data_IF_028063976316
#
_entry.id   IF_028063976316
#
_cell.length_a   1.000
_cell.length_b   1.000
_cell.length_c   1.000
_cell.angle_alpha   90.00
_cell.angle_beta   90.00
_cell.angle_gamma   90.00
#
_symmetry.space_group_name_H-M   'P 1'
#
loop_
_entity.id
_entity.type
_entity.pdbx_description
1 polymer ?
#
# COMPACT_ATOMS: atom_id res chain seq x y z
N UNK A 1 9.53 -62.43 28.03
CA UNK A 1 8.50 -62.25 27.52
C UNK A 1 7.93 -60.89 28.20
N UNK A 2 8.54 -60.21 29.40
CA UNK A 2 7.79 -59.07 29.94
C UNK A 2 8.43 -57.73 29.74
N UNK A 3 9.96 -57.75 29.09
CA UNK A 3 10.79 -56.69 28.92
C UNK A 3 10.48 -55.91 27.68
N UNK A 4 10.12 -56.91 26.65
CA UNK A 4 8.95 -55.81 25.32
C UNK A 4 8.18 -54.74 25.68
N UNK A 5 7.36 -55.35 26.48
CA UNK A 5 5.95 -54.61 26.48
C UNK A 5 6.42 -53.28 27.22
N UNK A 6 7.80 -53.37 28.26
CA UNK A 6 8.12 -52.05 28.82
C UNK A 6 8.53 -50.86 28.26
N UNK A 7 9.54 -51.33 27.47
CA UNK A 7 10.18 -50.27 26.06
C UNK A 7 9.09 -49.93 25.33
N UNK A 8 8.01 -50.64 24.78
CA UNK A 8 6.75 -50.24 23.87
C UNK A 8 6.26 -49.04 24.71
N UNK A 9 5.95 -49.15 25.87
CA UNK A 9 5.29 -48.39 26.61
C UNK A 9 5.79 -46.89 27.13
N UNK A 10 7.03 -46.93 26.94
CA UNK A 10 7.78 -45.85 27.44
C UNK A 10 8.19 -45.12 25.85
N UNK A 11 8.23 -45.57 24.95
CA UNK A 11 8.51 -45.26 23.58
C UNK A 11 6.96 -44.16 23.31
N UNK A 12 6.27 -44.81 23.83
CA UNK A 12 4.91 -44.08 23.51
C UNK A 12 4.74 -42.89 24.48
N UNK A 13 4.98 -42.79 25.42
CA UNK A 13 4.82 -41.88 26.45
C UNK A 13 5.83 -40.74 25.84
N UNK A 14 6.96 -40.89 25.62
CA UNK A 14 7.43 -39.72 25.01
C UNK A 14 7.51 -39.60 23.78
N UNK A 15 6.53 -40.56 22.64
CA UNK A 15 6.14 -39.83 21.78
C UNK A 15 4.79 -38.90 21.58
N UNK A 16 4.01 -39.29 23.08
CA UNK A 16 3.06 -38.35 23.52
C UNK A 16 3.14 -37.29 23.77
N UNK A 17 4.26 -36.95 24.60
CA UNK A 17 4.95 -35.82 25.33
C UNK A 17 5.17 -34.97 24.29
N UNK A 18 6.39 -35.72 23.06
CA UNK A 18 6.98 -35.02 21.77
C UNK A 18 5.60 -34.22 21.22
N UNK A 19 4.45 -35.05 21.22
CA UNK A 19 3.40 -34.53 20.05
C UNK A 19 2.53 -33.26 20.77
N UNK A 20 2.67 -33.71 21.97
CA UNK A 20 1.83 -32.69 22.93
C UNK A 20 2.89 -31.19 22.82
N UNK A 21 4.20 -31.25 23.16
CA UNK A 21 5.05 -30.16 22.72
C UNK A 21 5.14 -29.36 21.56
N UNK A 22 4.74 -30.23 20.60
CA UNK A 22 4.62 -29.59 19.05
C UNK A 22 3.28 -29.07 18.87
N UNK A 23 2.73 -29.64 19.76
CA UNK A 23 1.01 -29.06 19.55
C UNK A 23 0.87 -27.49 19.97
N UNK A 24 1.16 -27.55 21.43
CA UNK A 24 1.79 -26.44 22.20
C UNK A 24 2.12 -25.33 21.43
N UNK A 25 3.45 -25.46 21.06
CA UNK A 25 4.38 -25.14 19.95
C UNK A 25 3.75 -24.26 18.83
N UNK A 26 2.75 -25.08 18.27
CA UNK A 26 1.93 -24.64 16.70
C UNK A 26 1.16 -23.31 17.46
N UNK A 27 0.29 -24.07 18.68
CA UNK A 27 -0.92 -22.68 19.64
C UNK A 27 0.14 -21.64 20.02
N UNK A 28 1.03 -21.34 19.84
CA UNK A 28 1.78 -20.21 20.83
C UNK A 28 2.47 -19.69 19.37
N UNK A 29 2.83 -20.30 17.96
CA UNK A 29 3.44 -19.49 16.77
C UNK A 29 1.49 -18.89 16.30
N UNK A 30 0.45 -19.87 16.26
CA UNK A 30 -0.85 -19.07 15.93
C UNK A 30 -0.82 -18.00 17.06
N UNK A 31 -1.18 -18.18 17.97
CA UNK A 31 -1.89 -17.20 18.60
C UNK A 31 -0.31 -15.43 18.83
N UNK A 32 0.40 -16.18 18.43
CA UNK A 32 1.80 -14.75 18.28
C UNK A 32 1.27 -14.03 16.65
N UNK A 33 1.04 -14.76 15.87
CA UNK A 33 0.36 -14.70 14.80
C UNK A 33 -0.53 -13.92 14.34
N UNK A 34 -1.89 -14.27 15.13
CA UNK A 34 -3.24 -13.53 15.22
C UNK A 34 -3.15 -12.32 16.07
N UNK A 35 -1.96 -12.48 17.09
CA UNK A 35 -2.00 -10.88 17.98
C UNK A 35 -1.24 -9.96 17.18
N UNK A 36 -0.52 -10.51 16.18
CA UNK A 36 0.17 -9.94 15.45
C UNK A 36 -0.41 -8.94 14.79
N UNK A 37 -1.38 -9.66 13.86
CA UNK A 37 -2.74 -8.89 13.03
C UNK A 37 -3.51 -8.47 13.54
N UNK A 38 -4.13 -8.49 14.66
CA UNK A 38 -4.53 -7.84 15.87
C UNK A 38 -4.10 -6.25 16.15
N UNK A 39 -2.72 -6.55 16.46
CA UNK A 39 -2.04 -5.33 16.65
C UNK A 39 -1.70 -4.29 15.51
N UNK A 40 -1.78 -4.75 14.38
CA UNK A 40 -1.22 -4.42 12.56
C UNK A 40 -2.87 -3.35 12.88
N UNK A 41 -3.87 -3.92 13.08
CA UNK A 41 -5.07 -3.70 12.37
C UNK A 41 -5.36 -1.88 13.78
N UNK A 42 -4.93 -2.24 14.92
CA UNK A 42 -5.34 -1.10 15.97
C UNK A 42 -3.90 0.19 15.39
N UNK A 43 -3.27 0.04 15.06
CA UNK A 43 -1.57 0.65 14.97
C UNK A 43 -1.91 1.90 13.93
N UNK A 44 -2.77 1.34 13.12
CA UNK A 44 -3.37 1.93 11.69
C UNK A 44 -5.04 2.40 12.21
N UNK A 45 -5.17 3.31 12.56
CA UNK A 45 -6.58 3.93 12.12
C UNK A 45 -6.40 4.20 10.66
N UNK A 46 -7.30 3.23 9.72
CA UNK A 46 -7.61 3.63 8.71
C UNK A 46 -8.03 4.94 8.83
N UNK A 47 -7.63 5.89 7.83
CA UNK A 47 -8.19 7.20 7.73
C UNK A 47 -8.88 6.48 6.36
N UNK A 48 -10.41 5.55 6.76
CA UNK A 48 -11.13 5.32 5.77
C UNK A 48 -12.44 6.13 6.75
N UNK A 49 -11.98 7.40 6.24
CA UNK A 49 -13.56 8.38 6.01
C UNK A 49 -14.49 7.25 5.08
N UNK A 50 -15.39 6.67 6.99
CA UNK A 50 -16.85 6.00 6.29
C UNK A 50 -16.97 7.33 4.89
N UNK A 51 -16.85 6.97 4.33
CA UNK A 51 -18.04 6.73 3.14
C UNK A 51 -19.09 6.22 3.28
N UNK A 52 -20.03 6.79 4.19
CA UNK A 52 -20.91 6.73 4.70
C UNK A 52 -22.42 6.75 3.60
N UNK A 53 -22.67 6.00 2.92
CA UNK A 53 -23.34 5.89 2.04
C UNK A 53 -24.65 6.08 2.18
N UNK A 54 -25.28 7.86 2.43
CA UNK A 54 -26.32 7.91 2.84
C UNK A 54 -26.12 9.62 1.97
N UNK A 55 -27.20 9.27 0.69
CA UNK A 55 -27.17 10.42 0.23
C UNK A 55 -28.21 11.73 1.00
N UNK A 56 -26.64 12.65 1.03
CA UNK A 56 -26.98 14.11 1.79
C UNK A 56 -26.36 15.01 1.87
N UNK A 57 -25.19 14.75 2.56
CA UNK A 57 -23.35 15.67 2.48
C UNK A 57 -23.12 15.67 1.95
N UNK A 58 -22.24 17.08 0.65
CA UNK A 58 -21.21 16.73 0.24
C UNK A 58 -19.92 17.01 1.54
N UNK A 59 -18.66 15.96 1.55
CA UNK A 59 -17.68 16.28 2.83
C UNK A 59 -16.86 17.51 2.53
N UNK A 60 -16.65 18.13 3.55
CA UNK A 60 -16.54 19.57 3.96
C UNK A 60 -14.93 19.79 4.90
N UNK A 61 -13.86 19.59 4.25
CA UNK A 61 -13.02 19.77 4.71
C UNK A 61 -12.31 21.64 5.25
N UNK A 62 -12.46 21.83 6.55
CA UNK A 62 -11.77 23.46 7.17
C UNK A 62 -10.29 23.53 6.52
N UNK A 63 -9.93 24.32 5.71
CA UNK A 63 -8.16 24.86 6.02
C UNK A 63 -8.31 26.40 6.38
N UNK A 64 -7.55 26.74 7.08
CA UNK A 64 -7.42 27.94 7.47
C UNK A 64 -8.25 29.08 7.66
N UNK A 65 -9.67 27.81 8.40
CA UNK A 65 -10.42 28.64 8.40
C UNK A 65 -11.90 29.31 7.63
N UNK A 66 -11.16 28.52 6.28
CA UNK A 66 -12.03 28.80 5.03
C UNK A 66 -12.66 27.03 4.79
N UNK A 67 -13.92 26.99 4.33
CA UNK A 67 -14.68 25.67 4.13
C UNK A 67 -15.32 25.82 3.13
N UNK A 68 -14.31 24.05 2.55
CA UNK A 68 -14.47 23.79 1.43
C UNK A 68 -14.79 22.24 0.98
N UNK A 69 -15.53 22.33 0.26
CA UNK A 69 -16.81 21.00 -0.15
C UNK A 69 -15.47 20.14 -1.31
N UNK A 70 -16.20 19.48 -1.00
CA UNK A 70 -15.43 17.94 -2.11
C UNK A 70 -16.47 18.17 -3.29
N UNK A 71 -15.72 18.46 -4.47
CA UNK A 71 -16.23 18.34 -5.95
C UNK A 71 -17.04 16.33 -6.02
N UNK A 72 -18.15 16.39 -6.14
CA UNK A 72 -18.18 14.86 -6.31
C UNK A 72 -18.57 14.41 -8.20
N UNK A 73 -18.63 15.82 -8.95
CA UNK A 73 -18.66 15.57 -10.62
C UNK A 73 -17.38 15.86 -11.09
N UNK A 74 -15.86 15.12 -10.39
CA UNK A 74 -14.95 14.84 -11.31
C UNK A 74 -14.33 13.69 -11.10
N UNK A 75 -13.48 13.28 -12.34
CA UNK A 75 -12.75 11.94 -12.42
C UNK A 75 -11.14 12.88 -12.06
N UNK A 76 -10.38 12.17 -11.36
CA UNK A 76 -9.16 11.75 -11.04
C UNK A 76 -8.09 11.15 -11.81
N UNK A 77 -6.92 11.41 -12.24
CA UNK A 77 -6.16 10.32 -12.91
C UNK A 77 -4.93 11.20 -12.72
N UNK A 78 -3.93 9.66 -11.66
CA UNK A 78 -2.79 10.12 -11.71
C UNK A 78 -1.89 9.81 -12.82
N UNK A 79 -0.78 10.29 -13.50
CA UNK A 79 0.13 9.89 -14.15
C UNK A 79 1.67 9.44 -13.83
N UNK A 80 1.70 8.02 -13.57
CA UNK A 80 3.47 8.09 -12.92
C UNK A 80 4.71 7.74 -13.89
N UNK A 81 5.33 8.56 -14.10
CA UNK A 81 6.88 8.24 -15.24
C UNK A 81 7.44 7.75 -14.08
N UNK A 82 8.28 6.92 -14.42
CA UNK A 82 8.97 5.93 -13.15
C UNK A 82 10.58 5.94 -14.08
N UNK A 83 12.12 5.73 -13.18
CA UNK A 83 12.97 5.93 -14.38
C UNK A 83 13.40 4.45 -14.62
N UNK A 84 12.56 3.46 -14.71
CA UNK A 84 12.84 1.86 -15.42
C UNK A 84 12.39 1.73 -16.94
N UNK A 85 13.63 1.04 -17.51
CA UNK A 85 13.43 1.26 -18.54
C UNK A 85 11.95 0.50 -18.84
N UNK A 86 11.59 -0.32 -18.52
CA UNK A 86 10.23 -1.77 -18.14
C UNK A 86 10.02 -1.83 -16.89
N UNK A 87 8.93 -1.85 -16.59
CA UNK A 87 8.38 -2.76 -15.73
C UNK A 87 8.42 -3.98 -15.38
N UNK A 88 8.57 -4.83 -16.42
CA UNK A 88 8.79 -5.86 -16.30
C UNK A 88 9.78 -6.75 -15.68
N UNK A 89 11.12 -5.92 -15.74
CA UNK A 89 12.24 -6.49 -15.53
C UNK A 89 12.45 -6.25 -13.59
N UNK A 90 11.50 -5.50 -12.75
CA UNK A 90 11.46 -4.73 -11.28
C UNK A 90 11.27 -6.68 -10.96
N UNK A 91 12.71 -6.48 -10.27
CA UNK A 91 12.66 -8.04 -9.48
C UNK A 91 13.01 -7.40 -7.52
N UNK A 92 12.07 -7.77 -6.99
CA UNK A 92 11.94 -7.35 -5.49
C UNK A 92 10.95 -6.02 -5.17
N UNK A 93 10.94 -5.86 -4.11
CA UNK A 93 9.59 -5.15 -3.44
C UNK A 93 9.83 -3.69 -3.17
N UNK A 94 11.53 -3.36 -3.08
CA UNK A 94 11.96 -2.14 -2.74
C UNK A 94 12.98 -1.64 -4.11
N UNK A 95 12.60 -2.37 -4.90
CA UNK A 95 13.45 -1.81 -6.36
C UNK A 95 12.63 -1.22 -7.49
N UNK A 96 11.10 -0.66 -6.84
CA UNK A 96 10.35 -0.64 -7.66
C UNK A 96 10.42 0.83 -8.87
N UNK A 97 11.44 1.51 -8.73
CA UNK A 97 12.22 2.70 -9.61
C UNK A 97 11.51 4.16 -8.67
N UNK A 98 11.66 4.97 -9.19
CA UNK A 98 11.55 6.23 -8.71
C UNK A 98 10.84 6.58 -9.97
N UNK A 99 9.14 7.54 -9.13
CA UNK A 99 8.43 7.82 -9.45
C UNK A 99 8.85 9.83 -10.10
N UNK A 100 9.89 9.65 -11.16
CA UNK A 100 10.41 11.00 -11.41
C UNK A 100 9.55 11.91 -12.50
N UNK A 101 8.21 11.53 -12.30
CA UNK A 101 6.95 12.44 -13.29
C UNK A 101 5.98 11.97 -12.80
N UNK A 102 5.08 13.25 -11.51
CA UNK A 102 3.90 13.12 -11.34
C UNK A 102 3.51 14.06 -11.77
N UNK A 103 2.18 13.72 -11.76
CA UNK A 103 1.15 14.69 -12.90
C UNK A 103 -0.57 13.99 -12.53
N UNK A 104 -1.01 14.74 -11.52
CA UNK A 104 -2.88 14.97 -11.52
C UNK A 104 -3.27 15.47 -12.33
N UNK A 105 -4.19 14.80 -12.91
CA UNK A 105 -5.48 15.28 -13.92
C UNK A 105 -6.40 15.25 -12.75
N UNK A 106 -7.39 16.72 -13.07
CA UNK A 106 -8.70 16.98 -12.72
C UNK A 106 -9.81 16.94 -13.66
N UNK A 107 -10.78 15.97 -13.87
CA UNK A 107 -11.64 16.31 -14.57
C UNK A 107 -12.67 16.58 -14.32
N UNK A 108 -13.24 17.84 -14.65
CA UNK A 108 -14.43 18.27 -13.86
C UNK A 108 -15.53 18.43 -14.74
N UNK A 109 -16.30 17.26 -14.87
CA UNK A 109 -17.46 17.11 -15.99
C UNK A 109 -18.64 17.99 -15.57
N UNK A 110 -19.16 18.53 -14.78
CA UNK A 110 -19.74 19.88 -15.05
C UNK A 110 -19.23 21.08 -15.58
N UNK A 111 -18.39 21.29 -15.28
CA UNK A 111 -17.43 22.74 -15.65
C UNK A 111 -16.78 22.49 -17.36
N UNK A 112 -16.66 21.09 -17.55
CA UNK A 112 -15.67 20.78 -18.95
C UNK A 112 -14.73 21.20 -19.09
N UNK A 113 -13.58 21.23 -17.87
CA UNK A 113 -12.27 21.49 -17.79
C UNK A 113 -11.41 20.63 -17.26
N UNK A 114 -10.44 20.38 -17.46
CA UNK A 114 -9.59 19.62 -16.90
C UNK A 114 -8.35 20.36 -16.40
N UNK A 115 -8.30 20.15 -14.93
CA UNK A 115 -6.89 20.88 -14.53
C UNK A 115 -6.36 20.00 -14.54
N UNK A 116 -4.71 20.47 -14.35
CA UNK A 116 -3.51 19.84 -14.43
C UNK A 116 -2.78 20.44 -12.69
N UNK A 117 -2.16 18.98 -11.98
CA UNK A 117 -1.11 19.31 -10.79
C UNK A 117 0.19 18.51 -11.02
N UNK A 118 1.17 19.48 -11.59
CA UNK A 118 2.19 18.92 -11.48
C UNK A 118 3.03 18.66 -10.16
N UNK A 119 3.16 17.65 -9.48
CA UNK A 119 3.75 17.64 -8.44
C UNK A 119 5.22 17.38 -8.44
N UNK A 120 6.44 17.90 -7.37
CA UNK A 120 7.38 18.15 -7.72
C UNK A 120 8.33 16.50 -7.15
N UNK A 121 8.95 15.87 -7.96
CA UNK A 121 9.76 14.26 -7.07
C UNK A 121 9.86 14.09 -5.85
N UNK A 122 10.82 15.79 -5.42
CA UNK A 122 11.98 15.92 -3.93
C UNK A 122 10.73 16.52 -3.08
N UNK A 123 8.98 16.43 -3.34
CA UNK A 123 8.40 16.90 -2.22
C UNK A 123 8.51 15.79 -1.40
N UNK A 124 8.42 16.52 0.15
CA UNK A 124 8.70 15.53 1.14
C UNK A 124 6.91 15.21 1.74
N UNK A 125 6.90 13.71 1.76
CA UNK A 125 5.12 13.70 2.55
C UNK A 125 5.53 11.91 2.95
N UNK A 126 4.66 11.74 3.72
CA UNK A 126 4.55 10.32 4.55
C UNK A 126 4.45 8.96 3.56
N UNK A 127 5.28 8.31 3.09
CA UNK A 127 5.45 7.16 2.07
C UNK A 127 5.68 5.85 2.82
N UNK A 128 4.65 4.92 2.38
CA UNK A 128 4.41 3.89 3.36
C UNK A 128 6.05 3.03 2.70
N UNK A 129 6.57 2.56 3.73
CA UNK A 129 7.99 1.59 3.26
C UNK A 129 8.15 -0.13 3.77
N UNK A 130 8.18 -0.53 3.02
CA UNK A 130 8.49 -2.09 3.29
C UNK A 130 9.50 -2.75 3.85
N UNK A 131 9.36 -3.77 4.75
CA UNK A 131 10.64 -4.16 5.55
C UNK A 131 11.38 -5.21 5.16
N UNK A 132 12.30 -6.34 5.23
CA UNK A 132 13.32 -6.56 4.70
C UNK A 132 12.84 -8.05 4.09
N UNK A 133 11.89 -7.98 4.43
CA UNK A 133 10.82 -9.16 4.13
C UNK A 133 9.44 -8.96 3.67
N UNK A 134 9.24 -7.84 2.93
CA UNK A 134 8.43 -7.24 1.88
C UNK A 134 6.98 -7.10 3.25
N UNK A 135 7.48 -7.29 4.35
CA UNK A 135 6.24 -6.27 5.17
C UNK A 135 5.81 -5.42 5.34
N UNK A 136 5.13 -4.73 5.67
CA UNK A 136 4.46 -3.54 6.21
C UNK A 136 5.37 -3.11 7.26
N UNK A 137 6.28 -1.92 6.92
CA UNK A 137 7.38 -1.23 8.19
C UNK A 137 6.74 -0.24 8.41
N UNK A 138 5.57 0.42 8.34
CA UNK A 138 4.50 1.63 8.58
C UNK A 138 5.29 2.91 7.41
N UNK A 139 5.11 4.18 7.87
CA UNK A 139 5.35 5.03 7.41
C UNK A 139 6.52 6.21 7.68
N UNK A 140 7.06 6.66 6.83
CA UNK A 140 8.25 7.59 6.70
C UNK A 140 8.27 8.82 6.00
N UNK A 141 8.63 10.22 6.36
CA UNK A 141 8.35 11.12 5.80
C UNK A 141 9.74 11.29 4.79
N UNK A 142 9.38 11.14 3.73
CA UNK A 142 10.49 10.87 2.39
C UNK A 142 9.98 11.89 1.06
N UNK A 143 11.02 11.75 0.43
CA UNK A 143 10.51 11.93 -1.14
C UNK A 143 9.48 11.42 -1.64
N UNK A 144 8.29 12.02 -2.64
CA UNK A 144 7.59 11.70 -3.19
C UNK A 144 7.88 10.51 -4.27
N UNK A 145 8.36 10.89 -5.06
CA UNK A 145 9.27 9.80 -5.82
C UNK A 145 9.46 8.53 -5.41
N UNK A 146 10.22 8.49 -4.39
CA UNK A 146 10.54 7.11 -3.79
C UNK A 146 9.00 5.81 -3.09
N UNK A 147 7.84 6.42 -3.20
CA UNK A 147 6.81 5.97 -3.22
C UNK A 147 6.76 4.51 -4.10
N UNK A 148 7.10 4.84 -5.49
CA UNK A 148 7.19 3.65 -6.14
C UNK A 148 8.04 2.81 -6.12
N UNK A 149 9.11 3.09 -5.45
CA UNK A 149 10.19 1.75 -4.93
C UNK A 149 9.58 0.94 -3.98
N UNK A 150 8.23 1.19 -3.44
CA UNK A 150 7.88 -0.15 -2.51
C UNK A 150 6.28 -0.40 -2.82
N UNK A 151 6.51 -1.68 -3.23
CA UNK A 151 5.64 -2.76 -3.23
C UNK A 151 5.75 -3.67 -3.83
N UNK A 152 5.62 -5.03 -3.54
CA UNK A 152 4.88 -6.33 -3.99
C UNK A 152 5.04 -6.24 -5.66
N UNK A 153 4.06 -5.98 -5.87
CA UNK A 153 4.19 -6.05 -7.53
C UNK A 153 4.18 -4.54 -8.20
N UNK A 154 3.29 -4.26 -9.57
CA UNK A 154 3.46 -3.15 -10.16
C UNK A 154 2.24 -2.65 -9.23
N UNK A 155 1.17 -3.15 -9.36
CA UNK A 155 -0.31 -2.78 -8.86
C UNK A 155 0.47 -1.75 -7.21
N UNK A 156 0.55 -2.75 -6.48
CA UNK A 156 1.06 -2.20 -5.05
C UNK A 156 2.13 -0.98 -4.90
N UNK A 157 3.16 -0.81 -5.98
CA UNK A 157 3.98 0.25 -6.23
C UNK A 157 3.24 1.32 -6.80
N UNK A 158 1.99 1.80 -7.51
CA UNK A 158 1.37 2.87 -8.27
C UNK A 158 0.26 3.10 -6.82
N UNK A 159 0.03 1.48 -6.48
CA UNK A 159 -1.10 2.15 -5.27
C UNK A 159 -0.21 2.73 -4.04
N UNK A 160 1.06 3.02 -3.62
CA UNK A 160 1.65 3.49 -2.75
C UNK A 160 2.09 4.47 -3.23
N UNK A 161 2.66 5.24 -4.37
CA UNK A 161 2.30 6.19 -5.51
C UNK A 161 1.05 7.50 -5.03
N UNK A 162 0.09 6.61 -5.09
CA UNK A 162 -1.41 6.83 -5.03
C UNK A 162 -1.87 7.84 -3.70
N UNK A 163 -1.42 6.29 -2.88
CA UNK A 163 -1.75 7.48 -0.74
C UNK A 163 -0.55 7.87 -1.00
N UNK A 164 0.18 7.96 -1.48
CA UNK A 164 1.41 9.46 -0.76
C UNK A 164 0.56 10.63 -1.41
N UNK A 165 0.70 10.97 -2.57
CA UNK A 165 -0.33 12.30 -3.50
C UNK A 165 -1.53 12.01 -2.39
N UNK A 166 -2.32 11.45 -2.35
CA UNK A 166 -3.89 11.57 -1.55
C UNK A 166 -3.27 12.19 -0.23
N UNK A 167 -2.43 11.86 0.37
CA UNK A 167 -2.05 12.09 1.63
C UNK A 167 -1.55 13.32 1.78
N UNK A 168 -0.71 13.95 0.76
CA UNK A 168 0.39 15.39 0.40
C UNK A 168 -0.87 16.37 0.19
N UNK A 169 -2.31 15.83 -0.68
CA UNK A 169 -2.93 16.87 -1.04
C UNK A 169 -4.13 16.65 -0.55
N UNK A 170 -4.65 16.43 0.76
CA UNK A 170 -5.21 15.97 2.25
C UNK A 170 -6.40 15.58 1.07
N UNK A 171 -6.69 15.07 -0.18
CA UNK A 171 -7.85 14.65 -1.35
C UNK A 171 -7.87 13.04 -0.98
N UNK A 172 -9.48 13.10 -1.74
CA UNK A 172 -10.12 11.94 -1.70
C UNK A 172 -9.33 11.20 -2.67
N UNK A 173 -10.08 9.15 -2.47
CA UNK A 173 -8.53 8.83 -3.33
C UNK A 173 -8.77 8.74 -4.81
N UNK A 174 -7.95 8.93 -5.25
CA UNK A 174 -7.65 8.85 -6.97
C UNK A 174 -8.22 8.18 -7.26
N UNK A 175 -9.13 7.69 -8.66
CA UNK A 175 -9.91 6.90 -9.13
C UNK A 175 -9.17 6.17 -10.17
N UNK A 176 -8.40 6.62 -10.96
CA UNK A 176 -7.62 6.23 -11.73
C UNK A 176 -6.30 6.48 -11.72
N UNK A 177 -5.05 5.46 -12.29
CA UNK A 177 -3.83 6.07 -12.89
C UNK A 177 -2.80 4.95 -13.58
N UNK A 178 -1.65 5.98 -14.19
CA UNK A 178 -1.41 5.15 -15.63
C UNK A 178 0.03 5.30 -15.19
N UNK A 179 0.83 4.60 -15.47
CA UNK A 179 2.15 4.29 -15.19
C UNK A 179 2.80 4.10 -16.01
N UNK A 180 4.17 4.99 -16.55
CA UNK A 180 4.57 5.32 -18.05
C UNK A 180 6.19 4.66 -17.43
N UNK A 181 6.69 4.19 -18.10
CA UNK A 181 8.07 3.34 -17.74
C UNK A 181 8.93 4.37 -18.94
N UNK A 182 10.43 4.54 -18.72
CA UNK A 182 11.15 5.48 -19.84
C UNK A 182 10.82 4.77 -21.17
N UNK A 183 11.02 3.32 -21.58
CA UNK A 183 10.65 3.17 -22.91
C UNK A 183 9.48 3.16 -23.13
N UNK A 184 8.47 3.76 -22.47
CA UNK A 184 7.05 4.25 -23.71
C UNK A 184 6.89 5.40 -23.93
N UNK A 185 8.26 5.94 -23.68
CA UNK A 185 8.00 7.43 -24.10
C UNK A 185 8.33 7.53 -25.74
N UNK A 186 9.81 6.54 -26.44
CA UNK A 186 9.59 6.59 -27.69
C UNK A 186 8.50 6.22 -28.26
N UNK A 187 7.85 5.68 -27.74
CA UNK A 187 6.14 4.86 -28.67
C UNK A 187 5.22 6.00 -28.89
N UNK A 188 5.49 6.54 -27.51
CA UNK A 188 4.17 7.70 -27.53
C UNK A 188 4.46 8.74 -28.47
N UNK A 189 5.85 9.20 -28.71
CA UNK A 189 6.61 10.27 -29.39
C UNK A 189 6.00 10.04 -30.80
N UNK A 190 6.01 8.34 -31.01
CA UNK A 190 6.32 8.51 -32.53
C UNK A 190 4.49 7.71 -32.81
N UNK A 191 3.49 8.41 -32.16
CA UNK A 191 2.41 8.18 -32.73
C UNK A 191 1.91 9.34 -33.35
#
# INVERSE_FOLDING_TARGET
MAHSRHEKRSRRVVFAKAALAAAALVIVLAAGYMGGRLLEEKKYPEIRGEMSAGFGEVPKVEIDGVTYEQKMDVTSLLMIGIDKASTDEIKGYRDGGQSDFLLLLVLDHKNKTIRQLQIDRDTMTSVNVLGLFGNNAGSRVMQICLSHGYGMDRQERCQNSLRAVEGLLNCPEIELYMEVPLDAISTLNDL
#
